data_IF_550791876982
#
_entry.id   IF_550791876982
#
_cell.length_a   1.000
_cell.length_b   1.000
_cell.length_c   1.000
_cell.angle_alpha   90.00
_cell.angle_beta   90.00
_cell.angle_gamma   90.00
#
_symmetry.space_group_name_H-M   'P 1'
#
loop_
_entity.id
_entity.type
_entity.pdbx_description
1 polymer ?
#
# COMPACT_ATOMS: atom_id res chain seq x y z
N UNK A 1 2.50 31.60 0.61
CA UNK A 1 1.73 31.03 1.58
C UNK A 1 1.28 29.46 -0.04
N UNK A 2 1.74 28.64 -0.13
CA UNK A 2 1.35 27.26 -0.97
C UNK A 2 1.07 26.05 0.18
N UNK A 3 -0.64 26.32 0.27
CA UNK A 3 -1.05 25.09 1.04
C UNK A 3 -1.02 23.92 0.38
N UNK A 4 0.02 23.04 0.07
CA UNK A 4 0.41 21.62 -0.77
C UNK A 4 -0.35 20.80 -0.26
N UNK A 5 -1.88 20.88 -1.06
CA UNK A 5 -2.07 19.32 -0.88
C UNK A 5 -1.96 17.91 -0.22
N UNK A 6 -1.89 17.78 1.27
CA UNK A 6 -1.48 17.06 1.96
C UNK A 6 -3.22 16.04 2.32
N UNK A 7 -4.64 16.56 1.62
CA UNK A 7 -5.45 16.02 2.17
C UNK A 7 -6.62 15.12 1.11
N UNK A 8 -6.17 14.94 0.36
CA UNK A 8 -7.47 14.12 -0.59
C UNK A 8 -7.76 12.54 -0.35
N UNK A 9 -6.94 11.97 0.20
CA UNK A 9 -6.94 9.73 0.38
C UNK A 9 -7.85 9.60 1.36
N UNK A 10 -9.04 10.55 1.76
CA UNK A 10 -9.31 10.01 3.14
C UNK A 10 -11.08 9.64 2.83
N UNK A 11 -11.80 10.64 1.58
CA UNK A 11 -13.10 10.84 1.83
C UNK A 11 -13.69 9.95 1.10
N UNK A 12 -13.56 8.98 0.47
CA UNK A 12 -14.52 7.74 0.02
C UNK A 12 -14.84 6.64 0.60
N UNK A 13 -14.35 6.27 1.74
CA UNK A 13 -14.89 4.85 2.67
C UNK A 13 -15.97 4.46 3.06
N UNK A 14 -17.05 5.41 3.14
CA UNK A 14 -17.83 5.70 3.65
C UNK A 14 -19.55 4.43 3.17
N UNK A 15 -18.89 3.54 2.07
CA UNK A 15 -20.90 3.28 1.60
C UNK A 15 -20.31 1.86 1.06
N UNK A 16 -19.62 0.81 1.50
CA UNK A 16 -19.67 -0.62 1.63
C UNK A 16 -20.04 -1.41 2.88
N UNK A 17 -20.93 -0.97 3.58
CA UNK A 17 -21.62 -1.75 5.18
C UNK A 17 -22.92 -1.82 4.72
N UNK A 18 -23.99 -2.28 3.81
CA UNK A 18 -25.17 -3.06 3.66
C UNK A 18 -24.97 -4.00 2.45
N UNK A 19 -24.76 -5.12 3.03
CA UNK A 19 -25.99 -6.25 1.88
C UNK A 19 -25.24 -7.36 0.93
N UNK A 20 -24.86 -8.17 1.57
CA UNK A 20 -25.30 -9.41 0.95
C UNK A 20 -25.27 -10.69 1.80
N UNK A 21 -26.42 -11.06 2.41
CA UNK A 21 -26.04 -12.29 3.51
C UNK A 21 -26.13 -13.83 1.99
N UNK A 22 -24.76 -13.53 1.41
CA UNK A 22 -24.50 -14.42 0.63
C UNK A 22 -23.25 -15.28 0.70
N UNK A 23 -23.13 -16.70 0.86
CA UNK A 23 -22.18 -17.49 0.82
C UNK A 23 -20.89 -17.20 0.25
N UNK A 24 -20.25 -15.81 0.37
CA UNK A 24 -19.18 -15.36 -0.24
C UNK A 24 -17.95 -16.10 0.90
N UNK A 25 -17.32 -16.82 -0.06
CA UNK A 25 -15.82 -17.50 0.64
C UNK A 25 -14.99 -16.72 1.14
N UNK A 26 -14.84 -16.60 2.22
CA UNK A 26 -13.89 -15.37 2.62
C UNK A 26 -12.58 -15.12 1.57
N UNK A 27 -12.79 -13.85 1.01
CA UNK A 27 -11.50 -13.11 0.33
C UNK A 27 -10.23 -13.33 1.09
N UNK A 28 -9.20 -13.96 -0.13
CA UNK A 28 -8.15 -14.19 0.08
C UNK A 28 -7.44 -13.54 0.75
N UNK A 29 -6.61 -13.62 1.92
CA UNK A 29 -5.61 -12.43 2.18
C UNK A 29 -4.70 -11.89 1.15
N UNK A 30 -4.40 -10.84 1.24
CA UNK A 30 -3.60 -10.17 0.58
C UNK A 30 -2.05 -11.06 1.02
N UNK A 31 -0.93 -10.84 -0.24
CA UNK A 31 -0.11 -11.99 0.18
C UNK A 31 0.77 -10.89 1.52
N UNK A 32 1.25 -11.68 2.10
CA UNK A 32 2.37 -10.59 3.50
C UNK A 32 3.33 -10.06 2.69
N UNK A 33 4.27 -10.80 1.26
CA UNK A 33 5.51 -10.19 1.23
C UNK A 33 5.10 -8.82 -0.23
N UNK A 34 3.61 -8.90 -0.59
CA UNK A 34 3.17 -8.06 -0.69
C UNK A 34 3.02 -7.00 -0.16
N UNK A 35 2.41 -6.87 0.87
CA UNK A 35 1.93 -5.95 2.07
C UNK A 35 3.43 -5.45 2.42
N UNK A 36 4.52 -5.92 2.57
CA UNK A 36 6.02 -5.91 3.05
C UNK A 36 6.30 -4.46 2.17
N UNK A 37 6.24 -5.34 1.18
CA UNK A 37 6.75 -4.19 -0.24
C UNK A 37 6.58 -2.72 -0.52
N UNK A 38 5.04 -3.11 -0.53
CA UNK A 38 3.90 -1.36 -0.71
C UNK A 38 4.56 -1.22 0.81
N UNK A 39 4.58 -1.35 1.68
CA UNK A 39 4.75 -0.48 2.84
C UNK A 39 6.34 -0.12 3.24
N UNK A 40 7.08 -0.52 2.77
CA UNK A 40 8.67 0.09 2.28
C UNK A 40 8.37 0.68 1.71
N UNK A 41 7.92 0.97 0.17
CA UNK A 41 8.04 1.42 -0.78
C UNK A 41 7.13 3.21 -0.42
N UNK A 42 6.30 2.83 0.31
CA UNK A 42 4.92 4.21 1.10
C UNK A 42 6.15 5.01 2.15
N UNK A 43 7.16 4.22 2.94
CA UNK A 43 7.90 4.63 3.77
C UNK A 43 8.92 5.47 2.96
N UNK A 44 10.00 4.75 1.85
CA UNK A 44 10.54 5.47 1.34
C UNK A 44 10.34 6.66 0.43
N UNK A 45 8.93 7.03 -0.20
CA UNK A 45 7.93 7.82 -0.56
C UNK A 45 8.00 8.95 0.26
N UNK A 46 7.86 8.58 1.39
CA UNK A 46 7.29 9.52 2.84
C UNK A 46 9.04 10.41 3.00
N UNK A 47 9.70 9.56 2.88
CA UNK A 47 11.14 10.38 3.07
C UNK A 47 12.03 11.19 1.96
N UNK A 48 11.87 10.59 0.94
CA UNK A 48 11.75 11.26 -0.26
C UNK A 48 10.92 12.35 -0.16
N UNK A 49 9.97 12.53 0.19
CA UNK A 49 9.10 13.68 0.67
C UNK A 49 9.91 15.11 1.30
N UNK A 50 10.19 14.20 2.74
CA UNK A 50 10.87 15.24 3.39
C UNK A 50 12.06 15.43 3.60
N UNK A 51 13.14 14.94 2.92
CA UNK A 51 14.22 14.93 2.70
C UNK A 51 14.86 16.17 1.49
N UNK A 52 13.51 16.45 0.78
CA UNK A 52 13.52 17.36 -0.60
C UNK A 52 14.75 16.52 -1.38
N UNK A 53 15.08 15.42 -1.51
CA UNK A 53 16.06 14.52 -1.69
C UNK A 53 15.95 14.38 -3.35
N UNK A 54 16.60 13.81 -4.14
CA UNK A 54 16.62 12.97 -5.38
C UNK A 54 15.45 12.00 -4.90
N UNK A 55 14.37 11.87 -5.28
CA UNK A 55 13.26 10.72 -5.48
C UNK A 55 13.62 9.93 -6.46
N UNK A 56 14.05 9.72 -7.19
CA UNK A 56 14.81 8.61 -8.33
C UNK A 56 15.63 7.84 -7.43
N UNK A 57 16.62 8.25 -6.85
CA UNK A 57 17.45 7.39 -6.33
C UNK A 57 17.19 6.63 -5.34
N UNK A 58 16.30 7.55 -4.28
CA UNK A 58 15.81 6.63 -3.04
C UNK A 58 14.71 5.90 -3.55
N UNK A 59 13.39 5.98 -4.68
CA UNK A 59 12.91 5.06 -5.27
C UNK A 59 13.41 3.77 -6.01
N UNK A 60 14.55 3.76 -6.38
CA UNK A 60 15.60 2.98 -7.35
C UNK A 60 16.16 2.25 -5.98
N UNK A 61 16.15 2.37 -4.56
CA UNK A 61 17.06 1.93 -3.83
C UNK A 61 16.08 0.99 -2.93
N UNK A 62 14.71 1.74 -2.64
CA UNK A 62 13.65 1.01 -2.10
C UNK A 62 13.12 -0.27 -2.95
N UNK A 63 12.99 0.22 -4.34
CA UNK A 63 12.67 -1.18 -5.42
C UNK A 63 13.88 -2.23 -4.87
N UNK A 64 15.31 -1.79 -5.10
CA UNK A 64 16.50 -2.62 -5.32
C UNK A 64 16.24 -3.60 -3.75
N UNK A 65 15.71 -3.03 -2.60
CA UNK A 65 15.94 -3.40 -1.29
C UNK A 65 14.53 -4.24 -1.33
N UNK A 66 13.35 -4.02 -1.73
CA UNK A 66 12.09 -4.84 -1.77
C UNK A 66 12.75 -5.94 -2.60
N UNK A 67 13.23 -6.04 -4.16
CA UNK A 67 13.43 -7.28 -4.65
C UNK A 67 14.51 -8.10 -4.16
N UNK A 68 14.88 -7.76 -2.98
CA UNK A 68 16.03 -8.28 -2.50
C UNK A 68 15.14 -8.84 -1.41
N UNK A 69 14.52 -8.16 -0.32
CA UNK A 69 14.05 -8.74 0.64
C UNK A 69 12.50 -9.92 0.40
N UNK A 70 11.62 -9.67 -0.73
CA UNK A 70 10.78 -10.15 -0.92
C UNK A 70 10.92 -10.97 -1.94
N UNK A 71 11.78 -10.93 -2.54
CA UNK A 71 11.65 -11.44 -4.20
C UNK A 71 10.85 -11.22 -5.24
N UNK A 72 10.10 -9.92 -4.96
CA UNK A 72 8.93 -9.38 -5.96
C UNK A 72 9.32 -8.41 -6.84
N UNK A 73 9.82 -8.16 -7.44
CA UNK A 73 10.02 -7.09 -8.76
C UNK A 73 8.67 -5.79 -9.41
N UNK A 74 8.85 -4.86 -9.81
CA UNK A 74 7.76 -3.66 -9.83
C UNK A 74 6.90 -4.35 -10.62
N UNK A 75 7.42 -5.36 -11.52
CA UNK A 75 6.20 -5.61 -12.18
C UNK A 75 5.33 -6.57 -11.47
N UNK A 76 5.56 -7.52 -10.73
CA UNK A 76 4.73 -8.63 -9.72
C UNK A 76 4.59 -7.91 -9.19
N UNK A 77 4.60 -6.81 -8.30
CA UNK A 77 4.32 -5.32 -7.44
C UNK A 77 3.21 -4.93 -8.13
N UNK A 78 2.96 -4.08 -9.32
CA UNK A 78 2.45 -3.56 -10.16
C UNK A 78 0.95 -4.64 -10.43
N UNK A 79 1.56 -6.04 -10.78
CA UNK A 79 0.17 -7.00 -11.50
C UNK A 79 -0.58 -7.32 -10.09
N UNK A 80 -0.02 -7.48 -8.81
CA UNK A 80 -0.27 -8.16 -7.71
C UNK A 80 -1.80 -6.43 -7.40
N UNK A 81 -1.24 -5.26 -7.20
CA UNK A 81 -2.11 -4.21 -7.44
C UNK A 81 -2.94 -4.01 -8.17
N UNK A 82 -3.10 -4.10 -9.55
CA UNK A 82 -3.69 -4.32 -10.93
C UNK A 82 -4.71 -5.65 -10.21
N UNK A 83 -4.57 -6.67 -10.23
CA UNK A 83 -5.33 -7.83 -9.41
C UNK A 83 -6.20 -7.66 -8.38
N UNK A 84 -6.18 -6.80 -7.09
CA UNK A 84 -6.20 -6.51 -6.18
C UNK A 84 -7.43 -4.98 -6.57
N UNK A 85 -6.86 -4.64 -7.78
CA UNK A 85 -7.70 -3.19 -8.01
C UNK A 85 -9.16 -3.87 -8.97
N UNK A 86 -9.26 -5.13 -9.29
CA UNK A 86 -10.29 -5.61 -10.11
C UNK A 86 -11.83 -5.39 -8.59
N UNK A 87 -11.72 -5.40 -7.97
CA UNK A 87 -12.76 -5.53 -6.97
C UNK A 87 -12.67 -4.89 -5.73
N UNK A 88 -13.65 -3.83 -5.72
CA UNK A 88 -13.49 -2.88 -4.42
C UNK A 88 -13.35 -3.41 -2.70
N UNK A 89 -13.09 -4.79 -2.92
CA UNK A 89 -13.65 -5.36 -1.43
C UNK A 89 -11.96 -5.76 -1.45
N UNK A 90 -11.53 -6.23 -2.85
CA UNK A 90 -10.00 -6.99 -2.63
C UNK A 90 -9.04 -5.69 -2.24
N UNK A 91 -9.40 -4.56 -3.14
CA UNK A 91 -8.90 -3.20 -3.01
C UNK A 91 -8.67 -2.73 -1.55
N UNK A 92 -9.77 -2.84 -0.98
CA UNK A 92 -10.19 -1.90 0.45
C UNK A 92 -8.88 -3.04 1.76
N UNK A 93 -9.04 -4.10 1.39
CA UNK A 93 -8.76 -4.82 2.13
C UNK A 93 -6.82 -4.91 1.90
N UNK A 94 -6.62 -5.35 0.54
CA UNK A 94 -4.93 -4.87 0.85
C UNK A 94 -4.68 -3.23 1.28
N UNK A 95 -4.99 -2.33 0.93
CA UNK A 95 -5.20 -1.14 1.65
C UNK A 95 -5.27 -0.87 3.21
N UNK A 96 -6.45 -1.92 3.77
CA UNK A 96 -6.44 -1.94 5.41
C UNK A 96 -5.08 -2.64 6.03
N UNK A 97 -4.75 -3.84 5.05
CA UNK A 97 -3.37 -4.54 5.76
C UNK A 97 -2.31 -3.63 5.74
N UNK A 98 -1.54 -2.77 4.54
CA UNK A 98 -0.80 -1.73 4.42
C UNK A 98 -1.07 -0.59 5.55
N UNK A 99 -2.40 -0.36 6.03
CA UNK A 99 -2.55 0.62 6.78
C UNK A 99 -2.13 0.14 8.27
N UNK A 100 -2.91 -1.31 8.25
CA UNK A 100 -2.25 -1.82 9.91
C UNK A 100 -0.87 -2.07 10.05
N UNK A 101 0.51 -2.46 8.86
CA UNK A 101 1.25 -2.22 9.09
C UNK A 101 1.97 -1.13 9.17
N UNK A 102 1.78 -0.30 8.71
CA UNK A 102 2.35 1.62 8.47
C UNK A 102 1.86 2.04 10.07
N UNK A 103 0.55 1.07 10.81
CA UNK A 103 0.78 1.91 12.05
C UNK A 103 1.53 1.22 13.00
N UNK A 104 2.04 -0.12 12.68
CA UNK A 104 2.77 -0.99 13.86
C UNK A 104 4.10 -0.31 13.47
N UNK A 105 4.48 -0.32 11.93
CA UNK A 105 5.59 1.14 11.90
C UNK A 105 6.23 1.74 12.91
N UNK A 106 5.19 3.05 12.99
CA UNK A 106 4.94 4.14 13.65
C UNK A 106 4.50 3.90 15.05
N UNK A 107 4.55 2.63 15.46
CA UNK A 107 4.58 2.55 17.00
C UNK A 107 5.78 1.61 17.49
N UNK A 108 6.99 1.83 16.44
CA UNK A 108 7.80 0.87 17.11
C UNK A 108 7.98 -0.87 16.79
N UNK A 109 6.96 -1.33 17.03
CA UNK A 109 6.65 -2.78 16.89
C UNK A 109 7.38 -3.71 16.19
#
# INVERSE_FOLDING_TARGET
>A
MRASAVMVLASSLLVACSGSNGDEAPMPEPDSLLVEALVTLQLAEARAALMEENRDSLRAEAYAHVTRSTALDSVTIAEAVDRAAQTPEAAALLYQRVADRLAAEQRGD
#
